data_IF_170724741421
#
_entry.id   IF_170724741421
#
_cell.length_a   1.000
_cell.length_b   1.000
_cell.length_c   1.000
_cell.angle_alpha   90.00
_cell.angle_beta   90.00
_cell.angle_gamma   90.00
#
_symmetry.space_group_name_H-M   'P 1'
#
loop_
_entity.id
_entity.type
_entity.pdbx_description
1 polymer ?
#
# COMPACT_ATOMS: atom_id res chain seq x y z
N UNK A 1 16.01 49.16 31.20
CA UNK A 1 15.07 50.18 31.21
C UNK A 1 14.02 49.50 29.89
N UNK A 2 14.78 49.81 28.86
CA UNK A 2 14.05 49.76 27.73
C UNK A 2 13.51 48.66 27.06
N UNK A 3 14.31 47.47 27.23
CA UNK A 3 14.21 46.39 26.84
C UNK A 3 12.84 45.60 27.84
N UNK A 4 12.31 46.00 29.11
CA UNK A 4 11.56 45.61 29.70
C UNK A 4 10.42 46.74 29.28
N UNK A 5 10.06 47.49 28.83
CA UNK A 5 8.90 47.92 28.24
C UNK A 5 8.90 47.61 26.77
N UNK A 6 9.42 47.36 26.15
CA UNK A 6 9.20 45.95 25.18
C UNK A 6 8.78 44.90 25.01
N UNK A 7 9.60 44.59 25.85
CA UNK A 7 8.75 42.67 26.68
C UNK A 7 7.38 43.48 26.81
N UNK A 8 7.30 43.76 27.99
CA UNK A 8 5.73 44.36 28.33
C UNK A 8 5.04 44.54 27.07
N UNK A 9 4.85 45.31 25.95
CA UNK A 9 4.31 45.92 25.10
C UNK A 9 3.88 44.44 24.33
N UNK A 10 5.14 43.53 23.97
CA UNK A 10 4.85 42.39 23.02
C UNK A 10 3.75 41.46 24.03
N UNK A 11 4.02 41.50 25.12
CA UNK A 11 3.17 39.87 25.96
C UNK A 11 1.86 40.91 26.32
N UNK A 12 1.52 42.09 26.07
CA UNK A 12 0.64 42.93 26.64
C UNK A 12 -0.18 42.93 24.75
N UNK A 13 0.32 42.57 23.94
CA UNK A 13 -0.16 43.02 22.27
C UNK A 13 -0.41 41.67 21.80
N UNK A 14 0.24 40.48 22.19
CA UNK A 14 -0.27 38.38 22.40
C UNK A 14 -0.83 38.67 23.05
N UNK A 15 -1.45 38.79 24.15
CA UNK A 15 -2.53 38.49 25.43
C UNK A 15 -3.87 38.99 24.88
N UNK A 16 -3.88 40.48 24.12
CA UNK A 16 -4.73 41.14 23.13
C UNK A 16 -5.42 40.33 21.97
N UNK A 17 -4.35 40.26 21.02
CA UNK A 17 -4.23 38.81 19.77
C UNK A 17 -5.09 37.92 20.52
N UNK A 18 -4.40 37.18 21.49
CA UNK A 18 -4.92 35.54 21.61
C UNK A 18 -6.78 36.12 22.59
N UNK A 19 -6.92 37.43 23.23
CA UNK A 19 -8.04 37.23 23.79
C UNK A 19 -9.14 37.14 22.80
N UNK A 20 -8.72 38.48 21.51
CA UNK A 20 -9.63 38.49 20.50
C UNK A 20 -9.81 37.13 19.76
N UNK A 21 -8.85 36.44 19.43
CA UNK A 21 -9.02 35.34 19.00
C UNK A 21 -9.96 33.79 19.45
N UNK A 22 -9.78 33.96 21.41
CA UNK A 22 -10.37 33.42 22.15
C UNK A 22 -11.98 33.45 21.98
N UNK A 23 -12.09 35.07 21.28
CA UNK A 23 -13.84 35.70 21.86
C UNK A 23 -14.69 35.14 20.03
N UNK A 24 -13.26 35.14 18.99
CA UNK A 24 -14.29 35.62 17.94
C UNK A 24 -14.06 33.07 17.47
N UNK A 25 -13.53 32.77 18.59
CA UNK A 25 -13.64 31.00 18.48
C UNK A 25 -14.77 30.90 19.44
N UNK A 26 -15.09 32.12 20.58
CA UNK A 26 -16.32 31.63 21.64
C UNK A 26 -17.42 32.17 21.03
N UNK A 27 -17.88 32.92 19.92
CA UNK A 27 -18.52 33.33 19.31
C UNK A 27 -18.89 32.04 18.47
N UNK A 28 -19.71 31.28 18.41
CA UNK A 28 -20.02 30.50 17.20
C UNK A 28 -20.30 30.94 15.65
N UNK A 29 -19.64 32.45 15.52
CA UNK A 29 -20.08 32.85 14.46
C UNK A 29 -19.62 32.50 12.83
N UNK A 30 -18.62 31.41 12.72
CA UNK A 30 -19.16 30.24 12.13
C UNK A 30 -19.98 29.40 11.57
N UNK A 31 -20.73 29.15 12.97
CA UNK A 31 -22.23 28.05 13.08
C UNK A 31 -23.27 28.51 12.64
N UNK A 32 -23.29 30.17 13.31
CA UNK A 32 -24.62 31.23 12.98
C UNK A 32 -24.44 31.18 11.19
N UNK A 33 -23.09 31.45 10.60
CA UNK A 33 -23.08 31.79 9.30
C UNK A 33 -23.34 30.47 8.30
N UNK A 34 -23.69 29.23 8.81
CA UNK A 34 -23.71 27.86 8.49
C UNK A 34 -25.63 27.91 8.06
N UNK A 35 -25.67 28.51 9.80
CA UNK A 35 -27.22 28.18 9.85
C UNK A 35 -27.72 28.93 8.95
N UNK A 36 -27.59 30.45 8.77
CA UNK A 36 -28.05 31.07 8.24
C UNK A 36 -27.88 30.88 6.27
N UNK A 37 -27.10 30.01 6.20
CA UNK A 37 -27.30 29.49 3.96
C UNK A 37 -28.04 28.39 4.28
N UNK A 38 -28.11 28.18 5.71
CA UNK A 38 -29.24 26.71 5.26
C UNK A 38 -30.37 27.10 5.82
N UNK A 39 -30.93 28.16 6.67
CA UNK A 39 -31.94 28.88 6.56
C UNK A 39 -32.53 29.59 4.95
N UNK A 40 -31.41 30.16 4.34
CA UNK A 40 -31.80 31.24 3.17
C UNK A 40 -32.20 29.63 1.88
N UNK A 41 -31.00 28.84 2.33
CA UNK A 41 -31.40 27.77 1.03
C UNK A 41 -32.69 27.24 1.28
N UNK A 42 -33.05 26.92 2.08
CA UNK A 42 -34.47 25.75 3.12
C UNK A 42 -35.43 27.20 2.21
N UNK A 43 -35.51 28.23 2.33
CA UNK A 43 -36.47 29.27 2.65
C UNK A 43 -36.68 29.83 0.55
N UNK A 44 -35.59 29.85 0.14
CA UNK A 44 -35.47 29.91 -1.04
C UNK A 44 -36.24 28.57 -2.04
N UNK A 45 -35.56 27.38 -1.50
CA UNK A 45 -36.13 26.28 -1.64
C UNK A 45 -37.78 26.08 -1.89
N UNK A 46 -38.43 26.46 -0.50
CA UNK A 46 -39.24 26.01 -0.05
C UNK A 46 -40.41 27.31 -0.83
N UNK A 47 -39.95 28.39 -1.48
CA UNK A 47 -40.58 29.76 -1.84
C UNK A 47 -40.61 29.31 -3.58
N UNK A 48 -39.56 28.61 -3.69
CA UNK A 48 -39.01 27.96 -5.57
C UNK A 48 -40.33 26.56 -5.90
N UNK A 49 -40.56 26.05 -4.61
CA UNK A 49 -41.65 25.15 -4.73
C UNK A 49 -42.92 25.43 -4.68
N UNK A 50 -43.49 26.20 -3.90
CA UNK A 50 -44.87 26.91 -3.90
C UNK A 50 -45.06 27.46 -5.15
N UNK A 51 -44.05 28.43 -6.11
CA UNK A 51 -44.63 29.18 -7.28
C UNK A 51 -44.44 28.17 -8.23
N UNK A 52 -43.77 26.63 -8.51
CA UNK A 52 -43.75 26.11 -9.58
C UNK A 52 -45.23 25.58 -9.03
N UNK A 53 -45.81 24.86 -8.12
CA UNK A 53 -47.17 24.38 -7.69
C UNK A 53 -48.21 25.39 -8.41
N UNK A 54 -47.62 26.86 -8.07
CA UNK A 54 -49.05 27.31 -8.28
C UNK A 54 -48.88 27.66 -9.99
N UNK A 55 -47.93 28.14 -11.04
CA UNK A 55 -47.65 28.04 -12.16
C UNK A 55 -48.04 26.43 -13.03
N UNK A 56 -47.83 25.74 -12.21
CA UNK A 56 -48.51 24.41 -12.70
C UNK A 56 -50.05 24.14 -12.69
N UNK A 57 -50.54 24.75 -10.98
CA UNK A 57 -51.99 24.66 -11.41
C UNK A 57 -52.36 25.62 -12.38
N UNK A 58 -51.88 26.62 -12.41
CA UNK A 58 -52.74 28.02 -13.36
C UNK A 58 -52.37 27.43 -15.24
N UNK A 59 -51.57 26.83 -14.96
CA UNK A 59 -51.28 25.79 -16.68
C UNK A 59 -51.91 24.65 -16.68
N UNK A 60 -52.43 24.09 -15.99
CA UNK A 60 -54.07 22.82 -15.66
C UNK A 60 -55.16 23.25 -15.76
N UNK A 61 -55.47 24.56 -15.16
CA UNK A 61 -56.61 25.29 -15.53
C UNK A 61 -56.93 25.67 -16.97
N UNK A 62 -56.07 26.20 -17.25
CA UNK A 62 -55.54 26.43 -19.29
C UNK A 62 -55.64 25.33 -19.30
N UNK A 63 -55.05 24.26 -19.73
CA UNK A 63 -55.40 22.83 -20.19
C UNK A 63 -56.77 22.43 -20.50
N UNK A 64 -58.05 22.60 -19.46
CA UNK A 64 -59.22 22.54 -19.45
C UNK A 64 -60.22 23.34 -20.68
N UNK A 65 -59.07 24.43 -21.04
CA UNK A 65 -60.23 25.34 -22.27
C UNK A 65 -60.34 24.35 -23.70
N UNK A 66 -61.40 24.24 -24.41
CA UNK A 66 -61.19 23.49 -25.73
C UNK A 66 -60.92 24.73 -26.94
N UNK A 67 -59.40 25.51 -26.34
CA UNK A 67 -59.25 26.39 -27.90
C UNK A 67 -57.75 25.41 -28.58
N UNK A 68 -56.90 25.83 -29.42
CA UNK A 68 -56.34 25.92 -30.29
C UNK A 68 -55.09 25.79 -29.14
N UNK A 69 -54.29 26.76 -28.48
CA UNK A 69 -54.11 26.94 -27.43
C UNK A 69 -53.33 26.37 -26.36
N UNK A 70 -54.65 25.31 -26.03
CA UNK A 70 -54.84 24.10 -25.08
C UNK A 70 -54.55 23.01 -25.79
N UNK A 71 -54.19 22.68 -26.89
CA UNK A 71 -53.45 21.81 -27.40
C UNK A 71 -52.53 21.84 -27.77
N UNK A 72 -52.01 23.46 -27.81
CA UNK A 72 -50.66 23.26 -28.29
C UNK A 72 -49.57 23.54 -26.86
N UNK A 73 -50.08 23.38 -25.84
CA UNK A 73 -49.85 23.90 -24.65
C UNK A 73 -49.46 22.23 -23.80
N UNK A 74 -50.71 21.51 -24.17
CA UNK A 74 -50.90 20.05 -23.81
C UNK A 74 -49.35 19.29 -24.67
N UNK A 75 -49.42 19.25 -25.72
CA UNK A 75 -47.97 18.94 -26.71
C UNK A 75 -46.73 19.44 -26.13
N UNK A 76 -46.79 20.99 -26.03
CA UNK A 76 -45.39 20.97 -24.74
C UNK A 76 -45.10 20.07 -23.83
N UNK A 77 -46.34 20.23 -22.51
CA UNK A 77 -46.23 19.88 -21.59
C UNK A 77 -46.13 18.26 -21.42
N UNK A 78 -46.34 17.49 -22.17
CA UNK A 78 -45.94 15.84 -22.44
C UNK A 78 -44.62 15.49 -23.05
N UNK A 79 -44.22 16.67 -23.80
CA UNK A 79 -43.03 16.81 -24.21
C UNK A 79 -41.56 17.29 -23.04
N UNK A 80 -42.69 17.76 -22.16
CA UNK A 80 -41.78 18.04 -21.02
C UNK A 80 -41.72 17.40 -19.92
N UNK A 81 -42.56 16.37 -20.25
CA UNK A 81 -42.46 15.22 -18.73
C UNK A 81 -41.74 14.18 -19.50
N UNK A 82 -41.86 13.93 -20.77
CA UNK A 82 -41.14 12.67 -21.06
C UNK A 82 -39.54 13.47 -20.94
N UNK A 83 -39.09 14.60 -21.33
CA UNK A 83 -38.10 15.25 -20.85
C UNK A 83 -37.27 15.20 -19.67
N UNK A 84 -38.25 15.35 -18.45
CA UNK A 84 -37.64 15.35 -16.66
C UNK A 84 -37.55 13.88 -16.95
N UNK A 85 -38.50 12.78 -17.36
CA UNK A 85 -38.35 11.74 -17.40
C UNK A 85 -36.89 10.89 -17.47
N UNK A 86 -36.55 11.48 -18.70
CA UNK A 86 -35.20 10.95 -19.53
C UNK A 86 -33.86 11.66 -18.72
N UNK A 87 -34.24 12.85 -18.25
CA UNK A 87 -33.27 13.76 -17.12
C UNK A 87 -33.10 13.04 -16.34
N UNK A 88 -34.21 12.78 -15.12
CA UNK A 88 -34.59 11.40 -14.23
C UNK A 88 -33.72 10.04 -14.29
N UNK A 89 -33.67 9.61 -15.47
CA UNK A 89 -33.41 8.22 -15.64
C UNK A 89 -31.46 8.68 -15.83
N UNK A 90 -31.33 9.49 -16.58
CA UNK A 90 -29.66 9.96 -17.00
C UNK A 90 -29.10 10.11 -15.38
N UNK A 91 -29.72 11.20 -14.68
CA UNK A 91 -29.23 11.36 -13.54
C UNK A 91 -28.81 10.05 -12.18
N UNK A 92 -29.63 9.10 -12.18
CA UNK A 92 -29.80 8.08 -11.61
C UNK A 92 -28.62 7.09 -12.15
N UNK A 93 -28.64 6.74 -13.32
CA UNK A 93 -27.35 6.30 -14.16
C UNK A 93 -26.16 6.95 -13.56
N UNK A 94 -25.69 8.12 -13.49
CA UNK A 94 -24.54 8.66 -13.37
C UNK A 94 -24.65 8.70 -11.81
N UNK A 95 -25.45 8.43 -11.15
CA UNK A 95 -24.95 8.25 -9.43
C UNK A 95 -24.45 7.06 -9.43
N UNK A 96 -25.30 5.99 -9.95
CA UNK A 96 -24.58 4.32 -10.44
C UNK A 96 -23.30 4.47 -10.08
N UNK A 97 -23.40 5.05 -11.69
CA UNK A 97 -21.45 5.12 -12.14
C UNK A 97 -20.86 5.85 -11.23
N UNK A 98 -21.23 7.04 -10.65
CA UNK A 98 -20.53 7.57 -9.16
C UNK A 98 -20.31 6.01 -8.61
N UNK A 99 -21.15 6.12 -7.94
CA UNK A 99 -21.09 4.88 -6.70
C UNK A 99 -20.12 3.74 -6.89
N UNK A 100 -19.98 3.17 -8.15
CA UNK A 100 -19.02 2.25 -8.73
C UNK A 100 -18.11 2.61 -8.95
N UNK A 101 -17.82 3.65 -9.32
CA UNK A 101 -16.27 4.22 -9.50
C UNK A 101 -15.69 4.84 -8.20
N UNK A 102 -16.37 5.05 -6.96
CA UNK A 102 -15.68 5.22 -5.73
C UNK A 102 -15.50 3.62 -5.51
N UNK A 103 -15.99 2.86 -5.19
CA UNK A 103 -16.09 1.23 -4.86
C UNK A 103 -15.05 0.52 -5.42
N UNK A 104 -14.82 1.25 -6.84
CA UNK A 104 -13.47 0.52 -7.16
C UNK A 104 -12.09 1.67 -6.66
N UNK A 105 -11.97 2.93 -6.52
CA UNK A 105 -11.49 3.35 -5.68
C UNK A 105 -10.64 2.65 -4.57
N UNK A 106 -11.64 2.28 -3.36
CA UNK A 106 -11.61 2.13 -2.66
C UNK A 106 -10.81 0.32 -2.49
N UNK A 107 -11.31 -0.12 -3.10
CA UNK A 107 -10.75 -1.57 -3.64
C UNK A 107 -9.42 -1.79 -3.89
N UNK A 108 -9.27 -0.59 -5.12
CA UNK A 108 -7.61 -0.14 -5.48
C UNK A 108 -6.57 0.33 -4.10
N UNK A 109 -7.25 1.26 -3.08
CA UNK A 109 -7.10 1.97 -1.97
C UNK A 109 -6.32 0.57 -1.38
N UNK A 110 -7.04 -0.82 -0.92
CA UNK A 110 -6.83 -1.99 -0.15
C UNK A 110 -5.80 -2.41 -0.57
N UNK A 111 -6.02 -2.98 -2.27
CA UNK A 111 -4.88 -3.61 -2.88
C UNK A 111 -3.51 -3.05 -2.45
N UNK A 112 -3.35 -1.69 -2.37
CA UNK A 112 -1.94 -1.00 -2.50
C UNK A 112 -1.48 -1.12 -1.18
N UNK A 113 -2.95 -1.24 -0.31
CA UNK A 113 -2.31 -1.26 1.18
C UNK A 113 -1.46 -2.56 1.00
N UNK A 114 -2.48 -3.86 1.03
CA UNK A 114 -2.19 -5.48 1.11
C UNK A 114 -0.71 -5.42 0.52
N UNK A 115 -0.66 -5.12 -0.96
CA UNK A 115 0.34 -5.45 -1.59
C UNK A 115 1.74 -5.00 -0.69
N UNK A 116 1.60 -3.40 -0.26
CA UNK A 116 2.98 -3.35 0.36
C UNK A 116 2.68 -4.29 1.74
N UNK A 117 1.99 -4.48 2.42
CA UNK A 117 2.66 -5.49 3.49
C UNK A 117 2.67 -6.62 3.64
N UNK A 118 2.37 -7.18 2.21
CA UNK A 118 2.98 -8.22 1.62
C UNK A 118 4.47 -7.89 1.14
N UNK A 119 5.03 -7.55 0.49
CA UNK A 119 6.39 -6.54 0.23
C UNK A 119 6.80 -6.63 1.19
N UNK A 120 6.72 -5.71 2.27
CA UNK A 120 7.40 -5.85 3.80
C UNK A 120 7.72 -7.22 4.52
N UNK A 121 6.31 -8.02 4.41
CA UNK A 121 6.46 -9.72 4.82
C UNK A 121 7.83 -10.10 4.23
N UNK A 122 7.82 -10.00 2.80
CA UNK A 122 8.84 -10.65 1.74
C UNK A 122 10.22 -9.98 2.61
N UNK A 123 10.26 -8.60 2.47
CA UNK A 123 11.54 -8.18 2.85
C UNK A 123 12.19 -8.66 4.25
N UNK A 124 10.95 -8.93 5.27
CA UNK A 124 11.00 -9.11 6.66
C UNK A 124 11.88 -11.18 6.68
N UNK A 125 11.24 -11.90 6.03
CA UNK A 125 11.59 -12.99 5.95
C UNK A 125 12.93 -13.32 5.08
N UNK A 126 13.20 -12.34 3.79
CA UNK A 126 14.62 -12.29 3.29
C UNK A 126 15.63 -12.34 3.86
N UNK A 127 15.74 -10.75 5.23
CA UNK A 127 16.54 -10.76 6.19
C UNK A 127 16.81 -12.12 7.48
N UNK A 128 15.84 -12.59 7.72
CA UNK A 128 15.79 -14.08 8.47
C UNK A 128 16.73 -14.97 8.01
N UNK A 129 16.61 -15.16 6.60
CA UNK A 129 17.78 -16.48 5.54
C UNK A 129 18.78 -15.88 5.45
N UNK A 130 19.16 -14.67 5.12
CA UNK A 130 20.76 -14.15 5.13
C UNK A 130 21.96 -14.64 6.65
N UNK A 131 21.20 -14.48 7.45
CA UNK A 131 22.04 -15.04 9.07
C UNK A 131 22.16 -16.31 8.70
N UNK A 132 21.21 -16.92 8.50
CA UNK A 132 21.39 -18.67 8.03
C UNK A 132 22.38 -18.90 7.03
N UNK A 133 22.03 -18.12 5.98
CA UNK A 133 23.24 -18.27 4.78
C UNK A 133 24.38 -17.99 5.37
N UNK A 134 24.99 -17.14 5.79
CA UNK A 134 26.47 -16.59 6.19
C UNK A 134 26.83 -17.95 7.05
N UNK A 135 26.19 -18.70 8.27
CA UNK A 135 26.49 -19.63 9.17
C UNK A 135 26.47 -20.76 8.27
N UNK A 136 25.62 -20.80 7.34
CA UNK A 136 26.14 -22.60 6.27
C UNK A 136 26.85 -22.21 5.64
N UNK A 137 27.45 -21.35 4.79
CA UNK A 137 28.82 -21.04 4.67
C UNK A 137 29.94 -20.91 4.93
N UNK A 138 30.09 -20.44 6.10
CA UNK A 138 31.09 -20.31 6.92
C UNK A 138 31.31 -22.14 7.51
N UNK A 139 30.43 -22.87 7.70
CA UNK A 139 30.68 -24.19 8.15
C UNK A 139 30.66 -24.74 7.00
N UNK A 140 30.50 -24.72 5.86
CA UNK A 140 30.91 -25.66 4.18
C UNK A 140 32.47 -25.37 4.37
N UNK A 141 33.02 -23.90 4.22
CA UNK A 141 34.60 -23.74 4.22
C UNK A 141 35.27 -24.46 5.36
N UNK A 142 35.06 -24.47 6.90
CA UNK A 142 35.31 -25.02 7.22
C UNK A 142 35.53 -26.48 7.56
N UNK A 143 34.41 -27.23 6.78
CA UNK A 143 34.18 -28.26 6.33
C UNK A 143 35.27 -28.78 5.17
N UNK A 144 35.39 -27.94 4.36
CA UNK A 144 35.97 -28.44 3.55
C UNK A 144 37.76 -28.21 3.36
N UNK A 145 38.15 -27.22 4.57
CA UNK A 145 39.33 -26.80 4.98
C UNK A 145 39.81 -28.30 5.49
N UNK A 146 38.80 -28.59 6.80
CA UNK A 146 39.59 -30.18 7.19
C UNK A 146 39.18 -31.17 6.61
N UNK A 147 38.33 -31.48 5.86
CA UNK A 147 38.70 -32.56 4.54
C UNK A 147 40.20 -32.55 3.75
N UNK A 148 40.52 -31.25 3.24
CA UNK A 148 41.62 -31.11 2.53
C UNK A 148 43.02 -31.35 3.86
N UNK A 149 42.95 -31.02 4.59
CA UNK A 149 43.81 -31.14 6.38
C UNK A 149 43.66 -32.79 6.18
N UNK A 150 42.98 -33.36 6.36
CA UNK A 150 42.97 -34.83 6.48
C UNK A 150 43.07 -35.67 4.67
N UNK A 151 42.86 -35.21 4.16
CA UNK A 151 43.39 -35.66 2.72
C UNK A 151 44.59 -35.99 2.36
N UNK A 152 45.76 -35.01 2.98
CA UNK A 152 47.23 -34.26 3.00
C UNK A 152 47.49 -35.11 4.22
N UNK A 153 46.99 -35.70 5.31
CA UNK A 153 47.40 -36.37 6.41
C UNK A 153 47.77 -37.57 5.69
N UNK A 154 46.29 -38.11 5.22
CA UNK A 154 46.31 -39.52 5.00
C UNK A 154 47.38 -39.38 3.41
N UNK A 155 47.85 -38.71 2.60
CA UNK A 155 48.56 -38.78 1.98
C UNK A 155 50.02 -39.32 2.35
N UNK A 156 50.65 -37.88 3.15
CA UNK A 156 51.89 -38.21 3.98
C UNK A 156 51.42 -39.42 4.63
N UNK A 157 51.00 -39.79 5.55
CA UNK A 157 51.46 -41.19 6.48
C UNK A 157 51.20 -42.35 5.33
N UNK A 158 50.86 -42.35 4.21
CA UNK A 158 51.23 -43.57 3.23
C UNK A 158 51.94 -43.52 2.46
N UNK A 159 52.94 -42.28 2.58
CA UNK A 159 53.91 -42.29 1.81
C UNK A 159 55.14 -42.59 2.78
N UNK A 160 54.87 -42.16 4.07
CA UNK A 160 55.87 -42.59 4.99
C UNK A 160 55.51 -44.44 4.87
N UNK A 161 54.76 -44.98 5.43
CA UNK A 161 54.47 -45.97 5.46
C UNK A 161 55.09 -46.47 4.35
N UNK A 162 54.69 -46.32 2.74
CA UNK A 162 55.94 -47.04 1.51
C UNK A 162 57.25 -46.86 2.05
N UNK A 163 57.58 -45.44 2.12
CA UNK A 163 59.00 -45.55 2.44
C UNK A 163 59.79 -46.77 3.70
N UNK A 164 59.29 -46.90 4.54
CA UNK A 164 59.51 -47.98 5.57
C UNK A 164 59.27 -49.12 4.71
N UNK A 165 58.19 -49.25 4.22
CA UNK A 165 58.05 -50.85 3.08
C UNK A 165 58.92 -50.61 2.21
N UNK A 166 59.74 -50.34 1.55
CA UNK A 166 61.10 -49.90 0.50
C UNK A 166 62.29 -50.40 1.02
N UNK A 167 62.05 -49.45 2.81
CA UNK A 167 63.48 -49.70 3.55
C UNK A 167 63.83 -51.28 3.92
N UNK A 168 62.51 -51.97 4.65
CA UNK A 168 62.48 -52.78 5.29
C UNK A 168 62.85 -54.11 3.93
N UNK A 169 64.41 -54.91 4.28
CA UNK A 169 64.78 -56.00 3.61
C UNK A 169 64.00 -57.10 3.39
N UNK A 170 62.29 -57.00 4.11
CA UNK A 170 61.45 -57.91 3.99
C UNK A 170 61.31 -58.26 2.32
N UNK A 171 60.97 -59.55 1.79
CA UNK A 171 60.77 -59.77 0.83
C UNK A 171 59.16 -59.38 -0.08
N UNK A 172 58.93 -58.16 0.56
CA UNK A 172 57.83 -58.05 0.02
C UNK A 172 57.23 -57.67 -1.26
N UNK A 173 58.32 -58.23 -2.70
CA UNK A 173 57.93 -58.33 -3.70
C UNK A 173 57.75 -60.15 -4.20
N UNK A 174 58.20 -61.09 -3.16
CA UNK A 174 57.47 -62.32 -3.28
C UNK A 174 56.39 -62.43 -2.40
N UNK A 175 55.65 -62.11 -1.75
CA UNK A 175 54.30 -62.08 -1.05
C UNK A 175 53.37 -61.09 -1.73
N UNK A 176 52.43 -62.10 -2.31
CA UNK A 176 51.93 -61.14 -3.57
C UNK A 176 50.23 -60.34 -2.59
N UNK A 177 50.03 -60.72 -1.26
CA UNK A 177 49.16 -59.73 -0.55
C UNK A 177 49.96 -58.42 0.01
N UNK A 178 51.38 -58.50 0.56
CA UNK A 178 51.63 -56.79 0.52
C UNK A 178 52.59 -56.38 -0.54
N UNK A 179 52.78 -56.96 -1.65
CA UNK A 179 52.99 -56.18 -3.00
C UNK A 179 51.63 -55.48 -3.67
N UNK A 180 50.75 -56.19 -3.35
CA UNK A 180 49.05 -55.72 -3.92
C UNK A 180 48.82 -54.10 -2.46
N UNK A 181 49.20 -54.63 -1.48
CA UNK A 181 49.28 -53.01 -0.54
C UNK A 181 50.53 -52.47 -0.84
N UNK A 182 51.61 -52.65 -1.46
CA UNK A 182 52.50 -51.36 -1.65
C UNK A 182 52.61 -50.89 -2.95
N UNK A 183 51.58 -51.70 -4.03
CA UNK A 183 51.16 -50.99 -5.21
C UNK A 183 49.78 -50.01 -5.60
N UNK A 184 48.98 -50.57 -4.18
CA UNK A 184 47.60 -50.38 -4.31
C UNK A 184 47.57 -48.90 -3.72
N UNK A 185 48.62 -48.26 -3.04
CA UNK A 185 48.89 -47.28 -2.42
C UNK A 185 49.99 -46.34 -3.43
N UNK A 186 49.64 -46.58 -4.66
CA UNK A 186 50.25 -45.52 -5.71
C UNK A 186 49.73 -44.20 -5.82
N UNK A 187 48.18 -44.20 -5.99
CA UNK A 187 47.41 -42.67 -5.88
C UNK A 187 46.20 -43.12 -5.35
N UNK A 188 46.04 -42.21 -4.49
CA UNK A 188 44.52 -41.38 -4.27
C UNK A 188 44.35 -40.34 -5.67
N UNK A 189 43.41 -40.53 -6.56
CA UNK A 189 42.59 -40.11 -7.39
C UNK A 189 42.81 -38.25 -7.12
N UNK A 190 43.95 -37.64 -7.52
CA UNK A 190 43.58 -36.21 -7.44
C UNK A 190 42.42 -36.17 -8.46
N UNK A 191 40.90 -35.86 -8.19
CA UNK A 191 40.40 -35.51 -8.73
C UNK A 191 40.54 -33.32 -8.69
N UNK A 192 40.92 -32.79 -9.88
CA UNK A 192 40.60 -31.59 -9.78
C UNK A 192 39.10 -31.05 -9.72
#
# INVERSE_FOLDING_TARGET
FLKSKYFISYTCGLTIVNMVNGMIKKTNLPEYISELERVKTLHFNSTLTLHRMQMWHAIGEKLNWSDSEADALKAISDRCMGLCSHIKQLQQESKKLQDEVTEIQKNRLEMKRLTHEKIKHMEESSKKEYPDMEKYKAALEKGQANLEKYKKMAIMTQNVLRGILLACKVNWLDDPKLRDIAMTLEEFPISE
#
